data_IF_633115714361
#
_entry.id   IF_633115714361
#
_cell.length_a   1.000
_cell.length_b   1.000
_cell.length_c   1.000
_cell.angle_alpha   90.00
_cell.angle_beta   90.00
_cell.angle_gamma   90.00
#
_symmetry.space_group_name_H-M   'P 1'
#
loop_
_entity.id
_entity.type
_entity.pdbx_description
1 polymer ?
2 non-polymer ?
3 water ?
#
# COMPACT_ATOMS: atom_id res chain seq x y z
N UNK A 11 -12.33 15.82 -17.07
CA UNK A 11 -12.67 14.40 -16.74
C UNK A 11 -14.17 14.20 -16.76
N UNK A 12 -14.59 13.14 -17.44
CA UNK A 12 -16.00 12.78 -17.52
C UNK A 12 -16.16 11.52 -16.66
N UNK A 13 -16.62 11.70 -15.42
CA UNK A 13 -16.77 10.59 -14.49
C UNK A 13 -17.82 9.57 -14.95
N UNK A 14 -18.66 9.96 -15.90
CA UNK A 14 -19.66 9.04 -16.47
C UNK A 14 -19.23 8.37 -17.77
N UNK A 15 -18.03 8.64 -18.26
CA UNK A 15 -17.60 8.02 -19.51
C UNK A 15 -17.27 6.54 -19.30
N UNK A 16 -17.55 5.74 -20.32
CA UNK A 16 -17.25 4.33 -20.22
C UNK A 16 -15.78 4.13 -19.91
N UNK A 17 -14.97 5.05 -20.43
CA UNK A 17 -13.56 4.86 -20.43
C UNK A 17 -13.02 5.13 -19.01
N UNK A 18 -13.61 6.13 -18.36
CA UNK A 18 -13.34 6.40 -16.96
C UNK A 18 -13.79 5.24 -16.08
N UNK A 19 -15.05 4.83 -16.29
CA UNK A 19 -15.69 3.73 -15.55
C UNK A 19 -14.91 2.44 -15.69
N UNK A 20 -14.30 2.24 -16.85
CA UNK A 20 -13.57 1.04 -17.09
C UNK A 20 -12.33 1.09 -16.22
N UNK A 21 -11.65 2.22 -16.19
CA UNK A 21 -10.40 2.34 -15.48
C UNK A 21 -10.70 2.32 -13.95
N UNK A 22 -11.77 2.97 -13.55
CA UNK A 22 -12.22 2.98 -12.14
C UNK A 22 -12.50 1.59 -11.58
N UNK A 23 -13.12 0.74 -12.41
CA UNK A 23 -13.41 -0.62 -11.99
C UNK A 23 -12.12 -1.35 -11.54
N UNK A 24 -10.99 -1.07 -12.16
CA UNK A 24 -9.75 -1.69 -11.76
C UNK A 24 -9.05 -0.94 -10.65
N UNK A 25 -9.06 0.39 -10.77
CA UNK A 25 -8.37 1.22 -9.82
C UNK A 25 -9.01 1.22 -8.43
N UNK A 26 -10.33 1.39 -8.37
CA UNK A 26 -11.09 1.25 -7.15
C UNK A 26 -11.07 -0.18 -6.61
N UNK A 27 -11.04 -1.20 -7.49
CA UNK A 27 -10.86 -2.56 -6.98
C UNK A 27 -9.54 -2.71 -6.23
N UNK A 28 -8.49 -2.11 -6.75
CA UNK A 28 -7.17 -2.24 -6.19
C UNK A 28 -7.22 -1.71 -4.73
N UNK A 29 -7.95 -0.61 -4.52
CA UNK A 29 -7.96 0.03 -3.19
C UNK A 29 -8.80 -0.82 -2.28
N UNK A 30 -9.90 -1.32 -2.80
CA UNK A 30 -10.72 -2.26 -2.03
C UNK A 30 -9.98 -3.55 -1.62
N UNK A 31 -9.35 -4.24 -2.56
CA UNK A 31 -8.61 -5.44 -2.24
C UNK A 31 -7.41 -5.13 -1.32
N UNK A 32 -6.78 -3.97 -1.53
CA UNK A 32 -5.68 -3.56 -0.68
C UNK A 32 -6.11 -3.42 0.77
N UNK A 33 -7.33 -2.89 0.99
CA UNK A 33 -7.87 -2.70 2.37
C UNK A 33 -8.14 -4.10 2.96
N UNK A 34 -8.62 -5.03 2.11
CA UNK A 34 -8.81 -6.38 2.57
C UNK A 34 -7.52 -7.10 2.96
N UNK A 35 -6.49 -6.98 2.15
CA UNK A 35 -5.18 -7.56 2.50
C UNK A 35 -4.61 -6.86 3.73
N UNK A 36 -4.84 -5.56 3.83
CA UNK A 36 -4.38 -4.81 5.03
C UNK A 36 -5.04 -5.38 6.31
N UNK A 37 -6.36 -5.53 6.30
CA UNK A 37 -7.11 -6.19 7.39
C UNK A 37 -6.55 -7.55 7.75
N UNK A 38 -6.42 -8.41 6.75
CA UNK A 38 -5.84 -9.73 6.99
C UNK A 38 -4.43 -9.67 7.51
N UNK A 39 -3.60 -8.81 6.94
CA UNK A 39 -2.16 -8.70 7.35
C UNK A 39 -2.01 -8.25 8.79
N UNK A 40 -2.85 -7.33 9.22
CA UNK A 40 -2.83 -6.90 10.60
C UNK A 40 -3.20 -8.04 11.58
N UNK A 41 -4.13 -8.90 11.19
CA UNK A 41 -4.45 -10.04 12.06
C UNK A 41 -3.29 -11.04 12.11
N UNK A 42 -2.63 -11.25 10.98
CA UNK A 42 -1.50 -12.15 10.92
C UNK A 42 -0.38 -11.50 11.77
N UNK A 43 -0.24 -10.16 11.67
CA UNK A 43 0.76 -9.45 12.44
C UNK A 43 0.46 -9.55 13.94
N UNK A 44 -0.81 -9.37 14.32
CA UNK A 44 -1.27 -9.65 15.73
C UNK A 44 -0.88 -11.04 16.23
N UNK A 45 -0.96 -12.02 15.37
CA UNK A 45 -0.50 -13.39 15.64
C UNK A 45 1.00 -13.57 15.68
N UNK A 46 1.74 -12.88 14.81
CA UNK A 46 3.19 -12.94 14.89
C UNK A 46 3.74 -12.19 16.09
N UNK A 47 3.02 -11.16 16.52
CA UNK A 47 3.47 -10.25 17.61
C UNK A 47 2.46 -10.21 18.75
N UNK A 48 2.40 -11.32 19.53
CA UNK A 48 1.30 -11.45 20.49
C UNK A 48 1.26 -10.32 21.53
N UNK A 49 2.42 -9.76 21.87
CA UNK A 49 2.53 -8.68 22.83
C UNK A 49 1.93 -7.39 22.29
N UNK A 50 1.59 -7.36 21.01
CA UNK A 50 1.00 -6.19 20.39
C UNK A 50 -0.40 -6.46 19.82
N UNK A 51 -0.99 -7.59 20.22
CA UNK A 51 -2.21 -8.12 19.58
C UNK A 51 -3.33 -7.11 19.63
N UNK A 52 -3.54 -6.49 20.80
CA UNK A 52 -4.73 -5.64 20.99
C UNK A 52 -4.66 -4.50 20.00
N UNK A 53 -3.51 -3.83 19.95
CA UNK A 53 -3.26 -2.72 19.08
C UNK A 53 -3.43 -3.04 17.62
N UNK A 54 -2.92 -4.21 17.21
CA UNK A 54 -2.95 -4.57 15.80
C UNK A 54 -4.38 -4.97 15.35
N UNK A 55 -5.13 -5.61 16.25
CA UNK A 55 -6.51 -5.95 15.98
C UNK A 55 -7.33 -4.67 15.82
N UNK A 56 -7.06 -3.67 16.66
CA UNK A 56 -7.69 -2.37 16.50
C UNK A 56 -7.43 -1.73 15.14
N UNK A 57 -6.21 -1.85 14.62
CA UNK A 57 -5.90 -1.35 13.29
C UNK A 57 -6.63 -2.14 12.22
N UNK A 58 -6.71 -3.46 12.43
CA UNK A 58 -7.42 -4.35 11.46
C UNK A 58 -8.84 -3.86 11.29
N UNK A 59 -9.46 -3.40 12.35
CA UNK A 59 -10.86 -3.04 12.25
C UNK A 59 -11.06 -1.73 11.46
N UNK A 60 -10.15 -0.79 11.63
CA UNK A 60 -10.15 0.45 10.83
C UNK A 60 -10.08 0.15 9.30
N UNK A 61 -9.23 -0.80 8.94
CA UNK A 61 -9.04 -1.08 7.54
C UNK A 61 -10.28 -1.73 6.98
N UNK A 62 -10.97 -2.56 7.76
CA UNK A 62 -12.30 -3.07 7.29
C UNK A 62 -13.31 -1.99 7.06
N UNK A 63 -13.43 -1.07 8.00
CA UNK A 63 -14.33 0.08 7.78
C UNK A 63 -13.95 0.95 6.56
N UNK A 64 -12.67 1.21 6.38
CA UNK A 64 -12.23 1.96 5.21
C UNK A 64 -12.61 1.25 3.90
N UNK A 65 -12.51 -0.08 3.88
CA UNK A 65 -12.90 -0.85 2.68
C UNK A 65 -14.35 -0.59 2.28
N UNK A 66 -15.23 -0.49 3.28
CA UNK A 66 -16.62 -0.16 3.04
C UNK A 66 -16.81 1.20 2.40
N UNK A 67 -16.02 2.19 2.81
CA UNK A 67 -16.07 3.48 2.18
C UNK A 67 -15.73 3.43 0.71
N UNK A 68 -14.73 2.65 0.38
CA UNK A 68 -14.26 2.57 -0.98
C UNK A 68 -15.23 1.76 -1.85
N UNK A 69 -15.86 0.78 -1.22
CA UNK A 69 -16.96 0.05 -1.86
C UNK A 69 -18.09 1.02 -2.23
N UNK A 70 -18.46 1.91 -1.33
CA UNK A 70 -19.50 2.93 -1.63
C UNK A 70 -19.12 3.88 -2.82
N UNK A 71 -17.85 4.27 -2.94
CA UNK A 71 -17.40 5.03 -4.11
C UNK A 71 -17.64 4.32 -5.44
N UNK A 72 -17.44 3.01 -5.47
CA UNK A 72 -17.68 2.26 -6.70
C UNK A 72 -19.17 2.18 -7.00
N UNK A 73 -19.95 1.97 -5.95
CA UNK A 73 -21.39 1.96 -6.04
C UNK A 73 -21.89 3.34 -6.51
N UNK A 74 -21.35 4.41 -5.90
CA UNK A 74 -21.69 5.78 -6.31
C UNK A 74 -21.53 5.99 -7.80
N UNK A 75 -20.43 5.55 -8.42
CA UNK A 75 -20.32 5.63 -9.90
C UNK A 75 -20.92 4.46 -10.72
N UNK A 76 -21.83 3.66 -10.14
CA UNK A 76 -22.36 2.49 -10.85
C UNK A 76 -21.29 1.62 -11.50
N UNK A 77 -20.21 1.32 -10.79
CA UNK A 77 -19.15 0.50 -11.37
C UNK A 77 -18.97 -0.70 -10.46
N UNK A 78 -18.89 -1.89 -11.04
CA UNK A 78 -18.54 -3.01 -10.22
C UNK A 78 -17.02 -3.24 -10.30
N UNK A 79 -16.45 -3.55 -9.15
CA UNK A 79 -15.02 -3.69 -9.08
C UNK A 79 -14.49 -4.95 -9.75
N UNK A 80 -13.38 -4.82 -10.46
CA UNK A 80 -12.69 -5.97 -10.99
C UNK A 80 -11.71 -6.57 -9.96
N UNK A 81 -12.28 -7.38 -9.09
CA UNK A 81 -11.53 -8.01 -8.01
C UNK A 81 -10.46 -8.96 -8.43
N UNK A 82 -10.65 -9.67 -9.53
CA UNK A 82 -9.57 -10.51 -10.03
C UNK A 82 -8.35 -9.74 -10.47
N UNK A 83 -8.60 -8.62 -11.11
CA UNK A 83 -7.55 -7.78 -11.55
C UNK A 83 -6.79 -7.29 -10.30
N UNK A 84 -7.55 -6.81 -9.32
CA UNK A 84 -6.97 -6.37 -8.03
C UNK A 84 -6.14 -7.48 -7.36
N UNK A 85 -6.68 -8.70 -7.24
CA UNK A 85 -5.93 -9.81 -6.63
C UNK A 85 -4.65 -10.05 -7.40
N UNK A 86 -4.75 -10.13 -8.74
CA UNK A 86 -3.54 -10.28 -9.57
C UNK A 86 -2.50 -9.19 -9.28
N UNK A 87 -2.95 -7.96 -9.25
CA UNK A 87 -2.13 -6.83 -8.92
C UNK A 87 -1.37 -7.05 -7.61
N UNK A 88 -2.05 -7.54 -6.57
CA UNK A 88 -1.36 -7.78 -5.28
C UNK A 88 -0.69 -9.12 -5.16
N UNK A 89 -0.77 -9.96 -6.18
CA UNK A 89 -0.43 -11.35 -5.98
C UNK A 89 0.99 -11.51 -5.47
N UNK A 90 1.96 -10.82 -6.05
CA UNK A 90 3.38 -11.07 -5.71
C UNK A 90 3.66 -10.64 -4.24
N UNK A 91 3.15 -9.49 -3.85
CA UNK A 91 3.26 -9.09 -2.42
C UNK A 91 2.46 -9.99 -1.42
N UNK A 92 1.24 -10.38 -1.77
CA UNK A 92 0.45 -11.36 -1.02
C UNK A 92 1.19 -12.69 -0.79
N UNK A 93 1.72 -13.23 -1.87
CA UNK A 93 2.47 -14.50 -1.75
C UNK A 93 3.74 -14.33 -0.90
N UNK A 94 4.48 -13.24 -1.05
CA UNK A 94 5.67 -13.03 -0.23
C UNK A 94 5.40 -12.81 1.25
N UNK A 95 4.27 -12.15 1.50
CA UNK A 95 3.79 -11.92 2.86
C UNK A 95 3.43 -13.24 3.52
N UNK A 96 2.61 -14.02 2.84
CA UNK A 96 2.22 -15.35 3.33
C UNK A 96 3.41 -16.27 3.63
N UNK A 97 4.36 -16.36 2.72
CA UNK A 97 5.58 -17.15 2.92
C UNK A 97 6.38 -16.72 4.16
N UNK A 98 6.49 -15.38 4.34
CA UNK A 98 7.23 -14.81 5.43
C UNK A 98 6.52 -15.11 6.73
N UNK A 99 5.18 -14.95 6.76
CA UNK A 99 4.46 -15.18 7.95
C UNK A 99 4.61 -16.65 8.39
N UNK A 100 4.56 -17.54 7.40
CA UNK A 100 4.66 -18.96 7.69
C UNK A 100 6.05 -19.32 8.19
N UNK A 101 7.06 -18.49 7.94
CA UNK A 101 8.40 -18.72 8.45
C UNK A 101 8.68 -17.92 9.73
N UNK A 102 7.69 -17.23 10.24
CA UNK A 102 7.86 -16.31 11.35
C UNK A 102 8.71 -15.07 11.07
N UNK A 103 8.81 -14.68 9.81
CA UNK A 103 9.67 -13.55 9.41
C UNK A 103 8.82 -12.29 9.47
N UNK A 104 8.58 -11.84 10.69
CA UNK A 104 7.77 -10.65 10.93
C UNK A 104 8.40 -9.39 10.34
N UNK A 105 9.72 -9.30 10.33
CA UNK A 105 10.37 -8.13 9.69
C UNK A 105 9.96 -7.98 8.21
N UNK A 106 9.95 -9.07 7.46
CA UNK A 106 9.59 -9.05 6.07
C UNK A 106 8.12 -8.72 5.91
N UNK A 107 7.28 -9.36 6.67
CA UNK A 107 5.91 -8.92 6.78
C UNK A 107 5.73 -7.40 7.01
N UNK A 108 6.50 -6.83 7.90
CA UNK A 108 6.37 -5.45 8.21
C UNK A 108 6.85 -4.61 7.08
N UNK A 109 7.93 -5.02 6.43
CA UNK A 109 8.35 -4.23 5.24
C UNK A 109 7.26 -4.17 4.16
N UNK A 110 6.66 -5.32 3.90
CA UNK A 110 5.63 -5.39 2.90
C UNK A 110 4.44 -4.54 3.26
N UNK A 111 3.87 -4.74 4.45
CA UNK A 111 2.68 -4.00 4.82
C UNK A 111 2.99 -2.57 5.16
N UNK A 112 3.99 -2.37 6.01
CA UNK A 112 4.18 -1.07 6.63
C UNK A 112 5.01 -0.10 5.80
N UNK A 113 5.84 -0.63 4.88
CA UNK A 113 6.67 0.26 4.07
C UNK A 113 6.16 0.28 2.66
N UNK A 114 6.19 -0.87 2.00
CA UNK A 114 5.84 -0.93 0.62
C UNK A 114 4.39 -0.53 0.39
N UNK A 115 3.46 -1.21 1.03
CA UNK A 115 2.07 -0.98 0.79
C UNK A 115 1.66 0.39 1.28
N UNK A 116 2.12 0.73 2.46
CA UNK A 116 1.87 2.02 3.05
C UNK A 116 2.31 3.13 2.11
N UNK A 117 3.55 3.09 1.65
CA UNK A 117 4.12 4.17 0.80
C UNK A 117 3.43 4.24 -0.53
N UNK A 118 3.03 3.08 -1.02
CA UNK A 118 2.26 2.94 -2.26
C UNK A 118 0.94 3.66 -2.05
N UNK A 119 0.32 3.46 -0.89
CA UNK A 119 -0.96 4.13 -0.60
C UNK A 119 -0.89 5.67 -0.43
N UNK A 120 0.12 6.16 0.28
CA UNK A 120 0.31 7.60 0.42
C UNK A 120 0.53 8.25 -0.96
N UNK A 121 1.39 7.66 -1.78
CA UNK A 121 1.67 8.15 -3.13
C UNK A 121 0.41 8.16 -4.01
N UNK A 122 -0.37 7.08 -3.96
CA UNK A 122 -1.68 7.00 -4.66
C UNK A 122 -2.65 8.06 -4.25
N UNK A 123 -2.80 8.23 -2.95
CA UNK A 123 -3.50 9.38 -2.40
C UNK A 123 -2.96 10.72 -2.91
N UNK A 124 -1.67 10.97 -2.72
CA UNK A 124 -1.03 12.23 -3.14
C UNK A 124 -1.32 12.57 -4.59
N UNK A 125 -1.32 11.56 -5.47
CA UNK A 125 -1.58 11.76 -6.91
C UNK A 125 -3.05 11.75 -7.29
N UNK A 126 -3.87 10.92 -6.66
CA UNK A 126 -5.30 10.84 -6.97
C UNK A 126 -6.12 12.02 -6.47
N UNK A 127 -5.78 12.57 -5.31
CA UNK A 127 -6.78 13.39 -4.60
C UNK A 127 -7.24 14.71 -5.34
N UNK A 128 -6.30 15.43 -5.97
CA UNK A 128 -6.68 16.61 -6.81
C UNK A 128 -7.58 16.28 -8.02
N UNK A 129 -7.66 15.03 -8.45
CA UNK A 129 -8.40 14.66 -9.65
C UNK A 129 -9.58 13.76 -9.33
N UNK A 130 -9.87 13.61 -8.04
CA UNK A 130 -10.99 12.76 -7.62
C UNK A 130 -12.37 13.38 -7.87
N UNK A 131 -13.36 12.54 -8.17
CA UNK A 131 -14.78 12.94 -8.15
C UNK A 131 -15.18 13.32 -6.75
N UNK A 132 -16.12 14.26 -6.66
CA UNK A 132 -16.63 14.79 -5.39
C UNK A 132 -16.87 13.74 -4.32
N UNK A 133 -17.73 12.78 -4.64
CA UNK A 133 -18.18 11.79 -3.68
C UNK A 133 -16.97 11.03 -3.17
N UNK A 134 -16.10 10.58 -4.09
CA UNK A 134 -14.85 9.87 -3.72
C UNK A 134 -13.85 10.75 -2.99
N UNK A 135 -13.74 12.04 -3.38
CA UNK A 135 -12.82 12.96 -2.75
C UNK A 135 -13.15 13.05 -1.25
N UNK A 136 -14.43 13.21 -0.98
CA UNK A 136 -14.92 13.28 0.38
C UNK A 136 -14.60 12.04 1.18
N UNK A 137 -14.93 10.88 0.62
CA UNK A 137 -14.71 9.60 1.32
C UNK A 137 -13.22 9.37 1.60
N UNK A 138 -12.43 9.54 0.56
CA UNK A 138 -11.00 9.35 0.61
C UNK A 138 -10.28 10.30 1.59
N UNK A 139 -10.73 11.56 1.66
CA UNK A 139 -10.12 12.53 2.58
C UNK A 139 -10.39 12.12 4.02
N UNK A 140 -11.64 11.79 4.29
CA UNK A 140 -12.07 11.12 5.54
C UNK A 140 -11.17 9.96 6.01
N UNK A 141 -11.03 8.96 5.15
CA UNK A 141 -10.11 7.85 5.41
C UNK A 141 -8.67 8.30 5.69
N UNK A 142 -8.15 9.21 4.86
CA UNK A 142 -6.74 9.61 5.05
C UNK A 142 -6.48 10.42 6.35
N UNK A 143 -7.41 11.31 6.64
CA UNK A 143 -7.42 11.99 7.91
C UNK A 143 -7.39 11.02 9.08
N UNK A 144 -8.21 9.99 9.06
CA UNK A 144 -8.24 8.99 10.13
C UNK A 144 -6.93 8.27 10.23
N UNK A 145 -6.42 7.87 9.07
CA UNK A 145 -5.11 7.18 9.03
C UNK A 145 -4.01 8.06 9.63
N UNK A 146 -4.05 9.35 9.35
CA UNK A 146 -2.98 10.23 9.73
C UNK A 146 -3.07 10.67 11.18
N UNK A 147 -4.16 10.35 11.86
CA UNK A 147 -4.18 10.48 13.30
C UNK A 147 -3.47 9.34 14.02
N UNK A 148 -2.98 8.36 13.25
CA UNK A 148 -2.13 7.32 13.81
C UNK A 148 -0.71 7.51 13.36
N UNK A 149 0.18 6.90 14.13
CA UNK A 149 1.56 6.69 13.68
C UNK A 149 1.55 5.42 12.86
N UNK A 150 2.62 5.18 12.11
CA UNK A 150 2.72 3.92 11.35
C UNK A 150 3.28 2.80 12.22
N UNK A 151 2.42 1.88 12.66
CA UNK A 151 2.84 0.80 13.58
C UNK A 151 4.17 0.13 13.14
N UNK A 152 4.28 -0.32 11.90
CA UNK A 152 5.51 -1.02 11.48
C UNK A 152 6.79 -0.20 11.33
N UNK A 153 6.62 1.08 11.03
CA UNK A 153 7.75 1.98 11.01
C UNK A 153 8.28 2.21 12.42
N UNK A 154 7.34 2.43 13.34
CA UNK A 154 7.69 2.57 14.73
C UNK A 154 8.42 1.32 15.23
N UNK A 155 7.90 0.14 14.93
CA UNK A 155 8.48 -1.12 15.40
C UNK A 155 9.87 -1.38 14.79
N UNK A 156 9.94 -1.21 13.48
CA UNK A 156 11.20 -1.44 12.76
C UNK A 156 12.25 -0.48 13.22
N UNK A 157 11.90 0.79 13.42
CA UNK A 157 12.87 1.76 13.96
C UNK A 157 13.37 1.32 15.31
N UNK A 158 12.46 0.81 16.14
CA UNK A 158 12.82 0.30 17.47
C UNK A 158 13.72 -0.96 17.40
N UNK A 159 13.57 -1.79 16.40
CA UNK A 159 14.33 -3.03 16.27
C UNK A 159 15.29 -3.00 15.09
N UNK A 160 15.68 -1.80 14.69
CA UNK A 160 16.43 -1.59 13.47
C UNK A 160 17.73 -2.37 13.39
N UNK A 161 18.60 -2.22 14.37
CA UNK A 161 19.92 -2.83 14.26
C UNK A 161 19.81 -4.34 14.09
N UNK A 162 18.88 -5.00 14.75
CA UNK A 162 18.83 -6.45 14.63
C UNK A 162 18.04 -6.92 13.41
N UNK A 163 17.25 -6.03 12.81
CA UNK A 163 16.37 -6.36 11.70
C UNK A 163 16.96 -6.05 10.28
N UNK A 164 18.11 -5.38 10.27
CA UNK A 164 18.76 -4.79 9.10
C UNK A 164 19.01 -5.75 7.94
N UNK A 165 19.56 -6.93 8.23
CA UNK A 165 19.82 -7.93 7.16
C UNK A 165 18.53 -8.46 6.52
N UNK A 166 17.52 -8.72 7.36
CA UNK A 166 16.26 -9.21 6.84
C UNK A 166 15.54 -8.10 6.08
N UNK A 167 15.70 -6.87 6.55
CA UNK A 167 15.10 -5.76 5.80
C UNK A 167 15.71 -5.64 4.41
N UNK A 168 17.00 -5.85 4.30
CA UNK A 168 17.59 -5.79 2.98
C UNK A 168 17.18 -6.89 2.07
N UNK A 169 17.09 -8.12 2.59
CA UNK A 169 16.55 -9.22 1.79
C UNK A 169 15.15 -8.97 1.34
N UNK A 170 14.36 -8.48 2.26
CA UNK A 170 12.97 -8.25 2.00
C UNK A 170 12.86 -7.17 0.95
N UNK A 171 13.75 -6.20 0.99
CA UNK A 171 13.77 -5.16 -0.04
C UNK A 171 14.15 -5.71 -1.43
N UNK A 172 15.22 -6.50 -1.48
CA UNK A 172 15.67 -7.14 -2.72
C UNK A 172 14.52 -7.93 -3.34
N UNK A 173 13.77 -8.64 -2.51
CA UNK A 173 12.69 -9.52 -2.96
C UNK A 173 11.42 -8.76 -3.34
N UNK A 174 11.10 -7.65 -2.69
CA UNK A 174 9.83 -7.01 -2.93
C UNK A 174 9.84 -5.66 -3.69
N UNK A 175 10.92 -4.89 -3.62
CA UNK A 175 10.90 -3.57 -4.25
C UNK A 175 10.66 -3.73 -5.77
N UNK A 176 11.28 -4.74 -6.43
CA UNK A 176 11.02 -4.87 -7.85
C UNK A 176 9.56 -5.09 -8.20
N UNK A 177 8.80 -5.77 -7.34
CA UNK A 177 7.41 -6.02 -7.58
C UNK A 177 6.59 -4.71 -7.71
N UNK A 178 7.05 -3.67 -7.01
CA UNK A 178 6.34 -2.40 -7.05
C UNK A 178 6.39 -1.83 -8.46
N UNK A 179 7.52 -1.98 -9.14
CA UNK A 179 7.67 -1.40 -10.48
C UNK A 179 6.75 -2.14 -11.44
N UNK A 180 6.58 -3.44 -11.21
CA UNK A 180 5.66 -4.22 -12.00
C UNK A 180 4.22 -3.81 -11.82
N UNK A 181 3.85 -3.57 -10.56
CA UNK A 181 2.52 -3.12 -10.21
C UNK A 181 2.22 -1.81 -10.89
N UNK A 182 3.12 -0.86 -10.80
CA UNK A 182 2.96 0.43 -11.52
C UNK A 182 2.81 0.30 -13.05
N UNK A 183 3.62 -0.52 -13.69
CA UNK A 183 3.44 -0.68 -15.13
C UNK A 183 2.06 -1.22 -15.48
N UNK A 184 1.52 -2.12 -14.66
CA UNK A 184 0.20 -2.72 -14.93
C UNK A 184 -0.95 -1.75 -14.96
N UNK A 185 -0.80 -0.59 -14.31
CA UNK A 185 -1.88 0.38 -14.22
C UNK A 185 -1.54 1.73 -14.87
N UNK A 186 -0.46 1.77 -15.66
CA UNK A 186 -0.06 3.02 -16.33
C UNK A 186 -1.20 3.66 -17.10
N UNK A 187 -1.89 2.85 -17.93
CA UNK A 187 -3.03 3.34 -18.71
C UNK A 187 -4.21 3.78 -17.83
N UNK A 188 -4.59 2.96 -16.85
CA UNK A 188 -5.74 3.31 -16.00
C UNK A 188 -5.46 4.57 -15.23
N UNK A 189 -4.22 4.72 -14.82
CA UNK A 189 -3.82 5.91 -14.04
C UNK A 189 -3.96 7.14 -14.96
N UNK A 190 -3.38 7.03 -16.16
CA UNK A 190 -3.48 8.12 -17.14
C UNK A 190 -4.96 8.48 -17.41
N UNK A 191 -5.82 7.48 -17.53
CA UNK A 191 -7.25 7.72 -17.82
C UNK A 191 -7.88 8.52 -16.70
N UNK A 192 -7.35 8.32 -15.48
CA UNK A 192 -7.87 9.02 -14.32
C UNK A 192 -7.03 10.27 -14.03
N UNK A 193 -6.20 10.70 -15.01
CA UNK A 193 -5.44 11.95 -14.86
C UNK A 193 -4.45 11.84 -13.71
N UNK A 194 -3.81 10.69 -13.60
CA UNK A 194 -2.73 10.46 -12.64
C UNK A 194 -1.57 9.93 -13.49
N UNK A 195 -0.40 10.54 -13.40
CA UNK A 195 0.76 10.10 -14.20
C UNK A 195 1.67 9.07 -13.50
N UNK A 196 1.95 7.98 -14.21
CA UNK A 196 2.80 6.94 -13.67
C UNK A 196 4.11 7.49 -13.10
N UNK A 197 4.78 8.38 -13.83
CA UNK A 197 6.06 8.96 -13.43
C UNK A 197 5.88 9.67 -12.08
N UNK A 198 4.74 10.29 -11.91
CA UNK A 198 4.41 11.03 -10.70
C UNK A 198 4.28 10.07 -9.52
N UNK A 199 3.65 8.92 -9.81
CA UNK A 199 3.41 7.92 -8.79
C UNK A 199 4.72 7.35 -8.39
N UNK A 200 5.58 7.03 -9.38
CA UNK A 200 6.93 6.49 -9.15
C UNK A 200 7.73 7.43 -8.24
N UNK A 201 7.74 8.74 -8.58
CA UNK A 201 8.49 9.73 -7.82
C UNK A 201 8.00 9.80 -6.39
N UNK A 202 6.71 9.95 -6.21
CA UNK A 202 6.16 10.10 -4.88
C UNK A 202 6.36 8.82 -4.05
N UNK A 203 6.21 7.67 -4.69
CA UNK A 203 6.54 6.43 -4.00
C UNK A 203 7.95 6.42 -3.49
N UNK A 204 8.90 6.72 -4.37
CA UNK A 204 10.33 6.68 -3.99
C UNK A 204 10.61 7.68 -2.85
N UNK A 205 9.89 8.80 -2.87
CA UNK A 205 10.01 9.78 -1.81
C UNK A 205 9.51 9.21 -0.48
N UNK A 206 8.30 8.66 -0.46
CA UNK A 206 7.75 8.11 0.78
C UNK A 206 8.63 6.95 1.28
N UNK A 207 9.06 6.08 0.38
CA UNK A 207 9.87 4.92 0.77
C UNK A 207 11.25 5.29 1.26
N UNK A 208 11.92 6.18 0.57
CA UNK A 208 13.21 6.68 1.08
C UNK A 208 13.08 7.31 2.45
N UNK A 209 12.06 8.14 2.61
CA UNK A 209 11.84 8.84 3.86
C UNK A 209 11.56 7.82 4.94
N UNK A 210 10.75 6.79 4.64
CA UNK A 210 10.48 5.72 5.65
C UNK A 210 11.77 4.93 6.03
N UNK A 211 12.53 4.52 5.02
CA UNK A 211 13.79 3.84 5.28
C UNK A 211 14.74 4.69 6.12
N UNK A 212 14.79 6.00 5.88
CA UNK A 212 15.72 6.86 6.63
C UNK A 212 15.18 6.91 8.03
N UNK A 213 13.87 7.10 8.14
CA UNK A 213 13.31 7.19 9.47
C UNK A 213 13.58 5.95 10.32
N UNK A 214 13.49 4.75 9.73
CA UNK A 214 13.75 3.60 10.56
C UNK A 214 15.22 3.41 10.93
N UNK A 215 16.11 4.07 10.21
CA UNK A 215 17.53 4.04 10.58
C UNK A 215 18.51 3.89 9.44
N UNK A 216 18.06 3.58 8.23
CA UNK A 216 19.02 3.39 7.15
C UNK A 216 19.78 4.69 6.78
N UNK A 217 21.09 4.55 6.46
CA UNK A 217 21.93 5.67 5.97
C UNK A 217 21.65 5.98 4.49
N UNK A 218 22.17 7.12 4.02
CA UNK A 218 22.06 7.48 2.61
C UNK A 218 22.68 6.39 1.76
N UNK A 219 23.85 5.93 2.18
CA UNK A 219 24.45 4.79 1.49
C UNK A 219 23.55 3.54 1.39
N UNK A 220 22.91 3.17 2.50
CA UNK A 220 22.03 2.00 2.53
C UNK A 220 20.89 2.24 1.62
N UNK A 221 20.35 3.47 1.68
CA UNK A 221 19.18 3.82 0.85
C UNK A 221 19.51 3.74 -0.63
N UNK A 222 20.70 4.19 -0.98
CA UNK A 222 21.14 4.04 -2.37
C UNK A 222 21.31 2.59 -2.81
N UNK A 223 21.91 1.80 -1.95
CA UNK A 223 22.00 0.36 -2.19
C UNK A 223 20.61 -0.33 -2.34
N UNK A 224 19.71 -0.06 -1.40
CA UNK A 224 18.37 -0.65 -1.38
C UNK A 224 17.63 -0.25 -2.65
N UNK A 225 17.67 1.03 -2.99
CA UNK A 225 17.23 1.52 -4.34
C UNK A 225 17.85 0.75 -5.54
N UNK A 226 19.18 0.62 -5.61
CA UNK A 226 19.82 -0.10 -6.72
C UNK A 226 19.29 -1.53 -6.90
N UNK A 227 19.08 -2.26 -5.79
CA UNK A 227 18.45 -3.61 -5.87
C UNK A 227 17.01 -3.57 -6.33
N UNK A 228 16.36 -2.45 -6.05
CA UNK A 228 15.09 -2.08 -6.67
C UNK A 228 15.09 -2.16 -8.18
N UNK A 229 16.25 -1.95 -8.82
CA UNK A 229 16.37 -1.97 -10.30
C UNK A 229 16.84 -3.27 -10.96
N UNK A 230 16.55 -4.41 -10.35
CA UNK A 230 16.84 -5.70 -10.97
C UNK A 230 16.05 -6.84 -10.28
#
# INVERSE_FOLDING_TARGET
MQQLTDQSKELDFKSETYKDAYSRINAIVIEGEQEAHENYITLAQLLPESHDELIRLSKMESRHKKGFEACGRNLAVTPDLQFAKEFFSGLHQNFQTAAAEGKVVTCLLIQSLIIECFAIAAYNIYIPVADDFARKITEGVVKEEYSHLNFGEVWLKEHFAESKAELELANRQNLPIVWKMLNQVEGDAHTMAMEKDALVEDFMIQYGEALSNIGFSTRDIMRLSAYGLIGAPG
#
